data_IF_497468543547
#
_entry.id   IF_497468543547
#
_cell.length_a   1.000
_cell.length_b   1.000
_cell.length_c   1.000
_cell.angle_alpha   90.00
_cell.angle_beta   90.00
_cell.angle_gamma   90.00
#
_symmetry.space_group_name_H-M   'P 1'
#
loop_
_entity.id
_entity.type
_entity.pdbx_description
1 polymer ?
#
# COMPACT_ATOMS: atom_id res chain seq x y z
N UNK A 1 18.05 -4.85 8.88
CA UNK A 1 17.70 -5.05 7.10
C UNK A 1 16.43 -5.29 6.53
N UNK A 2 15.40 -5.78 7.12
CA UNK A 2 13.87 -5.00 6.85
C UNK A 2 13.62 -3.51 6.60
N UNK A 3 14.22 -2.94 7.42
CA UNK A 3 13.43 -1.69 6.79
C UNK A 3 14.85 -1.05 5.47
N UNK A 4 15.90 -1.41 5.38
CA UNK A 4 16.62 -0.78 4.77
C UNK A 4 16.29 -1.56 3.35
N UNK A 5 15.38 -2.60 3.37
CA UNK A 5 14.83 -3.13 1.95
C UNK A 5 13.84 -2.30 1.50
N UNK A 6 13.03 -2.14 2.44
CA UNK A 6 11.99 -1.06 2.05
C UNK A 6 12.49 0.34 1.89
N UNK A 7 13.13 0.99 2.36
CA UNK A 7 13.83 1.86 2.31
C UNK A 7 14.34 1.92 0.17
N UNK A 8 15.39 1.22 0.38
CA UNK A 8 15.77 0.66 -1.05
C UNK A 8 14.69 0.56 -1.62
N UNK A 9 13.47 0.04 -2.05
CA UNK A 9 12.28 -0.09 -2.72
C UNK A 9 11.85 1.48 -3.05
N UNK A 10 11.75 2.48 -1.46
CA UNK A 10 11.11 3.39 -1.61
C UNK A 10 12.31 4.79 -2.84
N UNK A 11 13.58 4.43 -2.79
CA UNK A 11 14.29 5.07 -3.70
C UNK A 11 14.36 4.96 -4.80
N UNK A 12 13.79 3.59 -5.15
CA UNK A 12 14.49 3.01 -6.42
C UNK A 12 13.05 2.94 -6.87
N UNK A 13 11.87 3.84 -6.40
CA UNK A 13 10.85 3.83 -6.95
C UNK A 13 10.16 2.09 -7.44
N UNK A 14 10.56 1.22 -7.13
CA UNK A 14 10.22 0.31 -7.34
C UNK A 14 8.57 -0.28 -7.18
N UNK A 15 8.43 -1.12 -9.28
CA UNK A 15 6.92 -0.55 -9.65
C UNK A 15 5.64 -1.57 -8.52
N UNK A 16 6.69 -2.95 -8.19
CA UNK A 16 5.64 -3.36 -7.47
C UNK A 16 6.66 -4.51 -6.27
N UNK A 17 6.03 -5.07 -5.64
CA UNK A 17 6.34 -6.47 -4.97
C UNK A 17 5.80 -6.06 -3.66
N UNK A 18 7.46 -6.99 -2.63
CA UNK A 18 7.50 -7.25 -1.02
C UNK A 18 8.59 -6.62 -0.82
N UNK A 19 8.68 -5.93 0.04
CA UNK A 19 10.23 -5.48 0.33
C UNK A 19 9.85 -4.81 2.09
N UNK A 20 10.98 -5.76 2.34
CA UNK A 20 11.06 -6.09 4.11
C UNK A 20 10.42 -6.85 4.44
N UNK A 21 9.39 -7.05 4.10
CA UNK A 21 8.08 -7.97 4.47
C UNK A 21 6.84 -6.89 4.33
N UNK A 22 6.92 -6.39 3.73
CA UNK A 22 5.95 -5.09 3.29
C UNK A 22 5.15 -5.60 2.05
N UNK A 23 3.60 -5.23 1.81
CA UNK A 23 3.68 -5.46 0.32
C UNK A 23 3.56 -3.44 -0.41
N UNK A 24 4.61 -3.19 -1.37
CA UNK A 24 4.70 -1.80 -2.07
C UNK A 24 4.23 -2.15 -3.44
N UNK A 25 3.77 -1.03 -4.14
CA UNK A 25 3.33 -0.59 -5.59
C UNK A 25 2.86 0.45 -5.31
N UNK A 26 2.97 1.39 -6.84
CA UNK A 26 3.41 2.62 -7.16
C UNK A 26 4.21 3.53 -6.07
N UNK A 27 5.44 3.00 -5.78
CA UNK A 27 6.26 3.86 -4.65
C UNK A 27 5.00 3.65 -3.12
N UNK A 28 4.24 3.62 -2.84
CA UNK A 28 3.88 3.21 -1.45
C UNK A 28 3.57 1.79 -0.93
N UNK A 29 3.78 1.58 0.40
CA UNK A 29 3.36 0.49 1.47
C UNK A 29 2.03 0.42 1.57
N UNK A 30 1.44 -1.21 0.46
CA UNK A 30 -0.59 -1.02 0.52
C UNK A 30 -0.18 -2.58 1.54
N UNK A 31 -1.82 -1.99 2.61
CA UNK A 31 -1.68 -3.02 3.24
C UNK A 31 -2.64 -4.45 2.56
N UNK A 32 -2.81 -4.12 1.24
CA UNK A 32 -3.57 -5.14 -0.09
C UNK A 32 -3.75 -5.07 -0.75
N UNK A 33 -3.93 -5.90 -1.79
CA UNK A 33 -3.60 -5.35 -3.64
C UNK A 33 -5.73 -5.31 -3.43
N UNK A 34 -5.99 -4.67 -4.35
CA UNK A 34 -7.16 -4.36 -4.91
C UNK A 34 -7.60 -5.88 -6.17
N UNK A 35 -8.68 -6.25 -5.42
CA UNK A 35 -9.20 -7.34 -6.32
C UNK A 35 -9.58 -6.93 -7.47
N UNK A 36 -9.50 -7.52 -8.51
CA UNK A 36 -9.87 -7.24 -10.04
C UNK A 36 -11.61 -6.48 -9.70
N UNK A 37 -12.27 -6.29 -11.12
CA UNK A 37 -13.45 -5.51 -10.54
C UNK A 37 -13.66 -3.67 -10.43
N UNK A 38 -15.39 -4.26 -10.19
CA UNK A 38 -15.87 -3.08 -9.48
C UNK A 38 -15.76 -3.13 -7.86
N UNK A 39 -15.19 -2.33 -7.35
CA UNK A 39 -15.19 -2.15 -5.53
C UNK A 39 -16.62 -2.41 -5.20
N UNK A 40 -16.76 -3.47 -4.05
CA UNK A 40 -18.10 -4.14 -3.63
C UNK A 40 -18.28 -2.27 -2.34
N UNK A 41 -19.26 -2.52 -2.26
CA UNK A 41 -19.83 -1.13 -1.17
C UNK A 41 -18.91 -1.36 0.27
N UNK A 42 -18.77 -2.21 0.97
CA UNK A 42 -17.71 -2.46 1.57
C UNK A 42 -16.39 -2.22 1.57
N UNK A 43 -15.82 -2.17 0.40
CA UNK A 43 -14.29 -1.82 -0.32
C UNK A 43 -14.39 -0.89 -0.37
N UNK A 44 -15.44 0.28 -0.84
CA UNK A 44 -15.41 1.60 -0.37
C UNK A 44 -15.58 2.64 0.85
N UNK A 45 -16.61 1.58 1.32
CA UNK A 45 -16.83 2.16 2.99
C UNK A 45 -15.55 2.10 3.70
N UNK A 46 -14.85 0.94 3.07
CA UNK A 46 -13.45 1.03 4.03
C UNK A 46 -12.04 1.92 3.54
N UNK A 47 -12.65 2.43 2.13
CA UNK A 47 -11.29 3.68 1.40
C UNK A 47 -11.75 4.75 2.29
N UNK A 48 -12.71 4.97 2.34
CA UNK A 48 -13.36 6.41 3.17
C UNK A 48 -12.54 6.21 4.48
N UNK A 49 -12.77 5.33 5.34
CA UNK A 49 -12.31 5.63 6.91
C UNK A 49 -10.61 5.59 6.85
N UNK A 50 -9.73 4.79 5.98
CA UNK A 50 -8.41 5.04 5.96
C UNK A 50 -8.23 6.66 5.64
N UNK A 51 -8.35 7.53 5.11
CA UNK A 51 -8.22 9.12 4.57
C UNK A 51 -8.44 9.50 5.65
N UNK A 52 -9.27 9.23 6.74
CA UNK A 52 -9.87 9.89 8.08
C UNK A 52 -8.71 9.91 9.02
N UNK A 53 -7.58 9.38 8.72
CA UNK A 53 -6.72 9.04 10.03
C UNK A 53 -5.40 10.17 9.65
N UNK A 54 -5.71 10.52 8.75
CA UNK A 54 -4.39 12.13 8.42
C UNK A 54 -4.53 13.52 8.55
N UNK A 55 -5.50 13.46 9.34
CA UNK A 55 -5.33 14.49 10.26
C UNK A 55 -5.54 14.35 11.83
N UNK A 56 -3.99 14.41 11.94
CA UNK A 56 -3.58 14.65 13.54
C UNK A 56 -1.93 14.81 13.75
#
# INVERSE_FOLDING_TARGET
MRAQCLEGAMSRQEPVGVWGGELFEDGQVIAKKRKAGRPTLSEVAARENDSSDVAA
#
